data_IF_945876093871
#
_entry.id   IF_945876093871
#
_cell.length_a   1.000
_cell.length_b   1.000
_cell.length_c   1.000
_cell.angle_alpha   90.00
_cell.angle_beta   90.00
_cell.angle_gamma   90.00
#
_symmetry.space_group_name_H-M   'P 1'
#
loop_
_entity.id
_entity.type
_entity.pdbx_description
1 polymer ?
#
# COMPACT_ATOMS: atom_id res chain seq x y z
N UNK A 1 -48.43 13.85 -0.09
CA UNK A 1 -47.76 12.80 0.44
C UNK A 1 -48.32 11.31 -0.88
N UNK A 2 -49.38 11.28 -1.39
CA UNK A 2 -49.77 10.20 -2.33
C UNK A 2 -48.62 10.18 -3.71
N UNK A 3 -48.34 11.10 -3.84
CA UNK A 3 -47.33 11.82 -5.21
C UNK A 3 -45.71 10.88 -4.65
N UNK A 4 -45.37 11.02 -3.40
CA UNK A 4 -44.04 10.53 -2.99
C UNK A 4 -44.29 9.11 -2.71
N UNK A 5 -45.54 8.51 -2.62
CA UNK A 5 -45.65 7.10 -2.52
C UNK A 5 -45.84 6.07 -3.52
N UNK A 6 -45.99 6.89 -4.88
CA UNK A 6 -46.33 6.34 -6.37
C UNK A 6 -45.40 6.52 -6.93
N UNK A 7 -44.44 7.35 -6.83
CA UNK A 7 -43.49 7.89 -7.81
C UNK A 7 -41.75 7.94 -7.44
N UNK A 8 -41.79 7.38 -6.33
CA UNK A 8 -40.33 6.72 -5.71
C UNK A 8 -40.58 5.09 -5.45
N UNK A 9 -39.23 4.56 -5.46
CA UNK A 9 -38.99 2.75 -4.98
C UNK A 9 -37.66 3.12 -4.63
N UNK A 10 -37.40 1.82 -3.91
CA UNK A 10 -36.24 1.43 -3.11
C UNK A 10 -35.52 0.71 -4.35
N UNK A 11 -34.50 0.86 -4.60
CA UNK A 11 -33.10 0.32 -5.43
C UNK A 11 -32.19 -0.07 -4.65
N UNK A 12 -32.18 -1.75 -4.64
CA UNK A 12 -30.89 -2.03 -4.95
C UNK A 12 -29.98 -2.40 -5.34
N UNK A 13 -29.14 -1.47 -5.55
CA UNK A 13 -27.66 -1.62 -6.70
C UNK A 13 -26.22 -2.22 -6.14
N UNK A 14 -26.23 -2.60 -4.94
CA UNK A 14 -25.27 -3.37 -4.32
C UNK A 14 -26.00 -4.52 -3.51
N UNK A 15 -25.76 -5.59 -3.03
CA UNK A 15 -25.50 -6.55 -2.58
C UNK A 15 -24.34 -7.28 -1.33
N UNK A 16 -24.43 -7.47 -0.34
CA UNK A 16 -23.09 -7.55 0.66
C UNK A 16 -22.54 -9.11 0.01
N UNK A 17 -23.34 -9.86 -0.65
CA UNK A 17 -23.03 -11.09 -1.43
C UNK A 17 -22.39 -10.81 -2.65
N UNK A 18 -22.62 -10.10 -3.42
CA UNK A 18 -21.81 -9.57 -4.66
C UNK A 18 -20.65 -8.94 -4.34
N UNK A 19 -19.07 -9.30 -5.09
CA UNK A 19 -18.07 -8.18 -4.89
C UNK A 19 -18.39 -7.05 -5.70
N UNK A 20 -17.96 -6.08 -5.00
CA UNK A 20 -17.80 -4.79 -5.77
C UNK A 20 -16.79 -4.10 -6.77
N UNK A 21 -15.71 -4.60 -6.10
CA UNK A 21 -14.24 -4.55 -6.97
C UNK A 21 -12.84 -5.49 -6.36
N UNK A 22 -12.20 -5.49 -7.01
CA UNK A 22 -10.91 -6.08 -6.54
C UNK A 22 -9.81 -4.75 -6.58
N UNK A 23 -9.11 -5.49 -5.11
CA UNK A 23 -8.18 -4.66 -4.91
C UNK A 23 -6.70 -5.51 -4.86
N UNK A 24 -5.78 -4.71 -5.36
CA UNK A 24 -4.44 -5.60 -5.28
C UNK A 24 -4.01 -5.85 -3.78
N UNK A 25 -2.91 -6.63 -2.89
CA UNK A 25 -2.76 -7.01 -1.79
C UNK A 25 -0.89 -7.30 -1.85
N UNK A 26 -0.68 -5.89 -1.31
CA UNK A 26 0.49 -6.21 -0.60
C UNK A 26 1.68 -7.06 0.21
N UNK A 27 2.61 -7.75 0.24
CA UNK A 27 3.10 -8.72 1.68
C UNK A 27 2.46 -9.63 1.68
N UNK A 28 1.68 -10.63 0.88
CA UNK A 28 1.11 -11.51 1.08
C UNK A 28 1.37 -12.58 0.01
N UNK A 29 1.83 -13.96 0.84
CA UNK A 29 2.55 -14.85 -0.15
C UNK A 29 1.46 -15.78 -0.92
N UNK A 30 0.96 -15.93 -2.08
CA UNK A 30 0.64 -16.25 -2.92
C UNK A 30 -0.70 -15.95 -3.59
N UNK A 31 -1.15 -14.57 -3.16
CA UNK A 31 -2.35 -13.77 -3.06
C UNK A 31 -2.15 -12.29 -3.42
N UNK A 32 -2.25 -11.73 -4.85
CA UNK A 32 -2.11 -10.51 -5.36
C UNK A 32 -3.09 -9.36 -5.27
N UNK A 33 -4.11 -10.29 -5.18
CA UNK A 33 -5.50 -9.35 -4.91
C UNK A 33 -6.43 -10.07 -4.16
N UNK A 34 -7.35 -8.96 -3.59
CA UNK A 34 -8.71 -9.60 -2.53
C UNK A 34 -10.15 -8.84 -3.24
N UNK A 35 -11.13 -9.97 -3.39
CA UNK A 35 -12.46 -9.30 -3.69
C UNK A 35 -12.70 -8.63 -2.64
N UNK A 36 -13.55 -7.21 -2.30
CA UNK A 36 -13.81 -6.55 -1.45
C UNK A 36 -15.65 -6.38 -1.72
N UNK A 37 -16.66 -6.54 -0.15
CA UNK A 37 -17.49 -6.37 -0.55
C UNK A 37 -17.97 -5.04 0.35
N UNK A 38 -19.71 -4.94 0.39
CA UNK A 38 -20.15 -3.54 1.12
C UNK A 38 -20.61 -4.44 2.35
N UNK A 39 -20.39 -3.70 3.54
CA UNK A 39 -20.86 -4.05 4.69
C UNK A 39 -22.34 -4.63 4.50
N UNK A 40 -22.66 -4.04 3.86
CA UNK A 40 -24.50 -3.81 4.26
C UNK A 40 -25.27 -3.60 2.64
N UNK A 41 -26.40 -4.37 2.35
CA UNK A 41 -26.66 -3.99 1.26
C UNK A 41 -26.93 -2.59 0.82
N UNK A 42 -26.86 -1.95 -0.29
CA UNK A 42 -26.70 -0.79 -0.71
C UNK A 42 -27.85 -0.37 -1.29
N UNK A 43 -28.86 0.09 -0.71
CA UNK A 43 -30.23 0.65 -1.18
C UNK A 43 -30.23 1.81 -1.09
N UNK A 44 -30.85 2.25 -2.32
CA UNK A 44 -31.71 4.23 -2.24
C UNK A 44 -32.93 4.19 -2.83
N UNK A 45 -33.57 5.05 -2.36
CA UNK A 45 -34.85 5.77 -3.13
C UNK A 45 -34.76 6.30 -4.06
N UNK A 46 -35.06 6.05 -5.02
CA UNK A 46 -35.07 6.48 -6.42
C UNK A 46 -36.44 6.67 -7.43
N UNK A 47 -36.36 7.76 -8.26
CA UNK A 47 -37.51 7.70 -9.01
C UNK A 47 -37.72 6.25 -9.29
N UNK A 48 -39.39 5.98 -10.21
CA UNK A 48 -39.76 4.89 -10.70
C UNK A 48 -39.52 5.01 -12.17
N UNK A 49 -38.66 6.18 -12.59
CA UNK A 49 -38.20 6.44 -14.03
C UNK A 49 -36.88 5.95 -14.34
N UNK A 50 -36.28 5.57 -13.40
CA UNK A 50 -34.85 5.88 -12.93
C UNK A 50 -34.27 4.54 -13.80
N UNK A 51 -33.24 4.79 -14.99
CA UNK A 51 -32.41 3.87 -15.40
C UNK A 51 -31.27 3.69 -14.65
N UNK A 52 -30.49 2.83 -14.72
CA UNK A 52 -29.19 2.15 -14.42
C UNK A 52 -28.25 3.36 -14.55
N UNK A 53 -28.41 4.04 -15.61
CA UNK A 53 -27.66 4.83 -16.37
C UNK A 53 -27.84 6.11 -15.37
N UNK A 54 -28.63 6.74 -14.72
CA UNK A 54 -29.03 7.68 -13.80
C UNK A 54 -28.34 6.90 -12.51
N UNK A 55 -27.83 5.85 -12.32
CA UNK A 55 -26.83 5.86 -10.79
C UNK A 55 -25.46 5.07 -11.08
N UNK A 56 -24.94 6.54 -10.38
CA UNK A 56 -23.38 6.37 -10.61
C UNK A 56 -22.66 5.96 -8.88
N UNK A 57 -22.10 4.81 -9.53
CA UNK A 57 -21.47 4.43 -7.78
C UNK A 57 -19.95 4.90 -7.75
N UNK A 58 -19.22 5.94 -7.42
CA UNK A 58 -18.27 6.25 -7.16
C UNK A 58 -17.44 5.00 -5.76
N UNK A 59 -16.42 4.55 -6.00
CA UNK A 59 -15.69 3.90 -5.30
C UNK A 59 -14.59 4.52 -5.05
N UNK A 60 -14.23 5.29 -3.49
CA UNK A 60 -13.38 5.82 -2.74
C UNK A 60 -12.37 4.44 -2.33
N UNK A 61 -11.46 3.67 -2.64
CA UNK A 61 -10.82 3.00 -2.48
C UNK A 61 -9.13 2.84 -2.69
N UNK A 62 -8.26 2.33 -2.02
CA UNK A 62 -7.14 2.59 -2.83
C UNK A 62 -6.39 1.50 -3.82
N UNK A 63 -5.91 1.78 -4.50
CA UNK A 63 -5.41 1.02 -5.59
C UNK A 63 -4.45 0.14 -4.95
N UNK A 64 -4.29 -0.34 -3.63
CA UNK A 64 -3.15 -1.55 -3.10
C UNK A 64 -3.51 -1.32 -1.76
N UNK A 65 -3.41 -2.55 -0.91
CA UNK A 65 -3.12 -2.80 0.53
C UNK A 65 -2.33 -3.40 1.12
N UNK A 66 -1.80 -2.97 2.16
CA UNK A 66 -0.69 -4.08 2.85
C UNK A 66 -1.97 -5.27 3.74
N UNK A 67 -0.74 -6.38 3.41
CA UNK A 67 -1.46 -7.71 4.62
C UNK A 67 -0.91 -6.87 5.75
N UNK A 68 -1.38 -7.76 6.91
CA UNK A 68 -2.40 -8.39 7.58
C UNK A 68 -3.78 -7.40 6.98
N UNK A 69 -4.57 -8.62 6.27
CA UNK A 69 -5.67 -7.76 6.34
C UNK A 69 -7.40 -8.74 6.62
N UNK A 70 -7.65 -8.81 7.63
CA UNK A 70 -8.96 -9.57 8.40
C UNK A 70 -9.96 -9.49 7.67
N UNK A 71 -10.72 -10.41 7.48
CA UNK A 71 -12.28 -10.25 7.12
C UNK A 71 -13.01 -9.28 7.46
N UNK A 72 -13.84 -8.74 6.78
CA UNK A 72 -14.34 -7.94 7.14
C UNK A 72 -13.99 -6.49 7.30
N UNK A 73 -12.54 -6.27 7.35
CA UNK A 73 -11.84 -4.69 7.98
C UNK A 73 -12.22 -3.67 6.80
N UNK A 74 -13.00 -2.84 6.96
CA UNK A 74 -12.61 -1.49 6.01
C UNK A 74 -11.70 -0.93 5.48
N UNK A 75 -11.48 -1.41 3.80
CA UNK A 75 -10.56 -0.99 3.19
C UNK A 75 -10.97 0.03 2.28
N UNK A 76 -12.35 0.72 2.24
CA UNK A 76 -12.87 2.15 1.60
C UNK A 76 -14.53 2.29 1.44
N UNK A 77 -15.12 3.13 0.56
CA UNK A 77 -16.03 3.58 0.66
C UNK A 77 -16.20 3.24 -0.87
N UNK A 78 -18.13 3.17 -0.95
CA UNK A 78 -18.77 3.20 -1.72
C UNK A 78 -20.27 4.17 -1.57
N UNK A 79 -19.79 5.11 -2.70
CA UNK A 79 -20.77 5.95 -2.75
C UNK A 79 -21.92 6.31 -3.72
N UNK A 80 -23.15 6.06 -3.93
CA UNK A 80 -24.08 6.62 -4.74
C UNK A 80 -24.52 7.98 -4.49
N UNK A 81 -24.56 7.42 -6.49
CA UNK A 81 -24.97 9.25 -6.85
C UNK A 81 -26.66 9.02 -8.13
N UNK A 82 -27.52 9.77 -7.58
CA UNK A 82 -28.61 10.03 -8.80
C UNK A 82 -27.85 11.11 -9.75
N UNK A 83 -28.17 11.34 -10.96
CA UNK A 83 -28.27 12.15 -11.51
C UNK A 83 -29.15 11.85 -12.43
N UNK A 84 -30.30 13.00 -13.01
CA UNK A 84 -31.71 12.80 -13.43
C UNK A 84 -30.77 12.92 -14.90
N UNK A 85 -30.06 14.04 -15.53
CA UNK A 85 -29.55 14.07 -16.64
C UNK A 85 -28.11 14.49 -16.82
N UNK A 86 -27.19 14.35 -17.90
CA UNK A 86 -25.84 14.67 -18.18
C UNK A 86 -25.57 15.89 -17.67
N UNK A 87 -26.48 16.54 -17.54
CA UNK A 87 -26.21 18.57 -16.78
C UNK A 87 -26.40 18.89 -16.03
N UNK A 88 -27.24 17.94 -15.22
CA UNK A 88 -27.51 17.89 -14.02
C UNK A 88 -26.37 17.77 -12.31
N UNK A 89 -26.67 18.15 -11.70
CA UNK A 89 -25.63 18.18 -10.23
C UNK A 89 -25.81 16.30 -9.91
N UNK A 90 -24.73 15.87 -9.42
CA UNK A 90 -24.78 14.78 -9.13
C UNK A 90 -25.78 14.84 -7.39
N UNK A 91 -26.64 13.86 -7.39
CA UNK A 91 -27.07 14.03 -5.59
C UNK A 91 -26.63 12.93 -5.13
N UNK A 92 -25.84 12.98 -3.78
CA UNK A 92 -25.47 12.01 -2.65
C UNK A 92 -26.95 11.16 -2.51
N UNK A 93 -26.85 9.89 -2.41
CA UNK A 93 -27.90 9.11 -2.29
C UNK A 93 -27.83 8.11 -0.84
N UNK A 94 -26.49 7.35 -0.91
CA UNK A 94 -26.30 6.55 0.29
C UNK A 94 -24.68 6.03 -0.05
N UNK A 95 -24.29 5.90 1.31
CA UNK A 95 -22.71 5.65 1.60
C UNK A 95 -22.78 4.27 1.80
N UNK A 96 -21.84 3.43 1.70
CA UNK A 96 -21.77 2.53 2.53
C UNK A 96 -20.02 2.12 2.32
N UNK A 97 -19.62 1.28 3.65
CA UNK A 97 -18.05 0.74 4.01
C UNK A 97 -17.95 -0.32 2.63
N UNK A 98 -16.78 -0.22 2.19
CA UNK A 98 -16.41 -1.41 1.78
C UNK A 98 -15.10 -2.40 1.84
N UNK A 99 -15.42 -3.70 3.03
CA UNK A 99 -14.87 -5.10 3.61
C UNK A 99 -13.68 -5.58 2.93
N UNK A 100 -12.83 -6.31 3.58
CA UNK A 100 -12.25 -7.33 2.68
C UNK A 100 -13.02 -8.66 2.52
N UNK A 101 -13.20 -9.27 1.85
CA UNK A 101 -14.26 -10.43 2.14
C UNK A 101 -13.75 -11.57 2.68
N UNK A 102 -12.34 -11.75 2.51
CA UNK A 102 -11.03 -12.56 3.23
C UNK A 102 -10.49 -12.24 4.00
N UNK A 103 -9.42 -13.46 4.97
CA UNK A 103 -8.74 -13.26 5.73
C UNK A 103 -7.26 -13.12 4.87
N UNK A 104 -6.22 -12.35 5.00
CA UNK A 104 -5.34 -12.36 3.89
C UNK A 104 -4.05 -12.07 5.34
N UNK A 105 -3.01 -13.30 5.38
CA UNK A 105 -2.09 -13.44 6.17
C UNK A 105 -0.77 -12.31 5.62
N UNK A 106 -0.17 -12.13 6.67
CA UNK A 106 1.20 -11.12 5.70
C UNK A 106 2.22 -12.23 6.07
N UNK A 107 3.18 -12.00 4.81
CA UNK A 107 4.38 -12.74 4.29
C UNK A 107 5.19 -12.73 5.44
N UNK A 108 6.07 -12.96 6.49
CA UNK A 108 6.98 -12.61 6.68
C UNK A 108 8.33 -12.21 6.25
N UNK A 109 8.57 -13.15 4.68
CA UNK A 109 9.81 -13.32 3.81
C UNK A 109 9.67 -11.82 2.93
N UNK A 110 8.46 -11.07 2.42
CA UNK A 110 8.08 -10.02 1.81
C UNK A 110 8.49 -8.71 2.57
N UNK A 111 7.81 -8.65 4.02
CA UNK A 111 7.56 -7.61 4.86
C UNK A 111 9.37 -7.32 5.18
N UNK A 112 10.34 -8.46 5.37
CA UNK A 112 11.76 -8.30 5.80
C UNK A 112 12.49 -7.46 4.45
N UNK A 113 12.47 -8.04 3.28
CA UNK A 113 12.50 -7.52 1.57
C UNK A 113 12.23 -6.00 1.55
N UNK A 114 10.56 -5.79 2.16
CA UNK A 114 9.93 -4.51 2.17
C UNK A 114 11.08 -3.71 2.99
N UNK A 115 11.12 -4.10 4.22
CA UNK A 115 12.04 -3.06 5.21
C UNK A 115 13.92 -2.79 4.59
N UNK A 116 14.04 -3.91 4.05
CA UNK A 116 15.34 -4.06 3.82
C UNK A 116 15.47 -2.54 2.24
N UNK A 117 14.34 -3.16 1.54
CA UNK A 117 14.37 -2.14 0.22
C UNK A 117 13.99 -0.82 0.88
N UNK A 118 13.88 -0.48 2.02
CA UNK A 118 13.28 0.60 2.04
C UNK A 118 14.34 1.59 2.81
N UNK A 119 15.01 0.59 3.83
CA UNK A 119 16.38 0.91 4.16
C UNK A 119 17.64 1.61 3.23
N UNK A 120 17.98 0.45 2.29
CA UNK A 120 18.87 0.60 1.01
C UNK A 120 18.66 2.10 0.47
N UNK A 121 17.03 2.35 0.34
CA UNK A 121 16.62 3.63 -0.44
C UNK A 121 17.00 4.90 0.34
N UNK A 122 17.32 4.61 2.01
CA UNK A 122 16.88 5.68 3.06
C UNK A 122 18.50 6.66 2.69
N UNK A 123 18.22 8.25 2.64
CA UNK A 123 19.86 8.63 2.82
C UNK A 123 20.66 8.49 4.08
N UNK A 124 20.26 8.02 4.78
CA UNK A 124 21.22 7.21 6.00
C UNK A 124 22.37 5.96 5.68
N UNK A 125 21.82 5.29 4.86
CA UNK A 125 22.82 4.10 4.51
C UNK A 125 23.36 4.79 3.70
N UNK A 126 23.38 5.78 2.61
CA UNK A 126 24.72 6.25 1.60
C UNK A 126 25.62 6.82 2.46
N UNK A 127 25.39 7.58 3.90
CA UNK A 127 25.74 8.30 4.99
C UNK A 127 27.05 7.01 5.93
N UNK A 128 26.31 5.71 5.84
CA UNK A 128 27.17 4.63 6.67
C UNK A 128 28.10 3.97 5.95
N UNK A 129 27.77 3.87 4.71
CA UNK A 129 28.60 3.20 3.56
C UNK A 129 29.63 4.03 2.93
N UNK A 130 29.71 5.43 3.48
CA UNK A 130 30.64 6.15 2.92
C UNK A 130 31.32 6.49 4.46
N UNK A 131 31.12 6.50 5.58
CA UNK A 131 32.20 6.14 6.91
C UNK A 131 32.14 4.85 6.65
N UNK A 132 31.94 3.95 6.46
CA UNK A 132 32.75 2.84 6.58
C UNK A 132 33.96 2.79 5.45
N UNK A 133 33.82 2.88 4.56
CA UNK A 133 34.99 3.16 3.39
C UNK A 133 36.31 4.35 3.69
N UNK A 134 35.71 4.99 4.50
CA UNK A 134 36.43 6.26 4.98
C UNK A 134 37.19 5.58 5.78
N UNK A 135 36.72 4.89 7.35
CA UNK A 135 37.44 3.91 8.18
C UNK A 135 38.28 3.23 7.59
N UNK A 136 37.58 2.22 6.54
CA UNK A 136 38.46 1.56 5.93
C UNK A 136 39.69 1.87 4.93
N UNK A 137 39.92 3.26 4.43
CA UNK A 137 41.01 4.24 3.87
C UNK A 137 41.81 3.75 4.38
N UNK A 138 40.93 4.83 6.09
CA UNK A 138 42.32 5.06 6.76
C UNK A 138 43.33 3.84 7.45
N UNK A 139 42.12 2.91 7.88
CA UNK A 139 43.20 1.69 8.19
C UNK A 139 43.86 1.20 6.99
N UNK A 140 44.08 1.14 5.71
CA UNK A 140 44.77 0.84 4.68
C UNK A 140 46.52 1.81 4.49
N UNK A 141 46.18 3.51 4.95
CA UNK A 141 47.08 4.48 5.24
C UNK A 141 47.74 3.77 6.26
N UNK A 142 47.40 3.53 7.66
CA UNK A 142 48.41 3.42 8.45
C UNK A 142 48.43 1.94 8.56
N UNK A 143 47.96 0.66 7.97
CA UNK A 143 48.91 -0.11 7.72
C UNK A 143 50.46 0.16 7.03
N UNK A 144 50.26 0.91 5.78
CA UNK A 144 51.04 1.17 4.33
C UNK A 144 52.44 1.70 5.43
N UNK A 145 51.81 2.76 6.52
CA UNK A 145 52.69 3.26 6.86
C UNK A 145 53.63 2.50 8.13
N UNK A 146 53.20 1.57 8.93
CA UNK A 146 53.44 0.54 9.70
C UNK A 146 54.36 -0.29 8.88
N UNK A 147 53.95 -0.92 7.78
CA UNK A 147 54.56 -1.71 7.02
C UNK A 147 56.07 -1.18 6.80
N UNK A 148 56.34 -0.16 6.20
CA UNK A 148 57.44 0.84 5.68
C UNK A 148 58.42 1.18 6.86
N UNK A 149 57.84 1.26 8.46
CA UNK A 149 58.45 1.52 9.52
C UNK A 149 59.46 0.14 9.81
N UNK A 150 58.58 -0.64 9.89
CA UNK A 150 59.18 -2.25 9.86
C UNK A 150 60.34 -2.45 9.19
N UNK A 151 60.29 -2.20 7.76
CA UNK A 151 61.30 -2.93 6.84
C UNK A 151 62.53 -1.34 7.12
N UNK A 152 62.17 -0.29 7.56
CA UNK A 152 63.66 0.56 7.88
C UNK A 152 64.34 0.06 9.12
N UNK A 153 63.39 -0.36 9.87
CA UNK A 153 64.37 -0.94 11.31
C UNK A 153 64.92 -2.43 11.24
N UNK A 154 64.33 -3.21 10.22
CA UNK A 154 65.55 -4.05 9.91
C UNK A 154 66.97 -3.70 8.85
N UNK A 155 66.88 -3.31 8.04
CA UNK A 155 67.98 -2.66 7.28
C UNK A 155 68.73 -2.13 8.42
N UNK A 156 68.62 -1.07 8.88
CA UNK A 156 69.45 -0.56 9.95
C UNK A 156 70.23 -1.10 10.84
N UNK A 157 69.39 -2.60 11.54
CA UNK A 157 70.43 -3.75 11.73
C UNK A 157 71.32 -4.28 11.37
N UNK A 158 70.89 -4.41 10.30
CA UNK A 158 72.01 -5.67 9.35
C UNK A 158 73.34 -4.71 8.93
N UNK A 159 73.56 -3.50 8.83
CA UNK A 159 74.63 -2.48 8.80
C UNK A 159 75.19 -2.13 10.11
N UNK A 160 74.57 -2.84 11.16
CA UNK A 160 75.35 -2.40 12.76
C UNK A 160 76.21 -3.73 13.09
N UNK A 161 76.26 -5.01 12.74
CA UNK A 161 77.11 -5.82 12.88
C UNK A 161 77.75 -6.33 11.68
N UNK A 162 78.23 -5.75 11.22
CA UNK A 162 79.65 -5.32 10.11
C UNK A 162 80.66 -4.86 10.67
#
# INVERSE_FOLDING_TARGET
FRWALTSLEMNTVATSSKPLCEVKVNLAWGKNSTLLYPETDLSAIVPKDCTDENIIIEQDIPESVDAPLDKGSVVGKATIYYKADANSEKQKLAEVNVVAGEKIERSGILYVFNIIGTVFQSYWFIVIIALIILVLIIYLIISKIHGKRKRKKRNVKHYRNL
#
